data_IF_198329556401
#
_entry.id   IF_198329556401
#
_cell.length_a   1.000
_cell.length_b   1.000
_cell.length_c   1.000
_cell.angle_alpha   90.00
_cell.angle_beta   90.00
_cell.angle_gamma   90.00
#
_symmetry.space_group_name_H-M   'P 1'
#
loop_
_entity.id
_entity.type
_entity.pdbx_description
1 polymer ?
#
# COMPACT_ATOMS: atom_id res chain seq x y z
N UNK A 1 3.84 -2.50 11.68
CA UNK A 1 4.30 -1.74 10.86
C UNK A 1 5.96 -1.82 11.89
N UNK A 2 6.25 -0.69 12.77
CA UNK A 2 7.20 -0.92 13.55
C UNK A 2 7.92 -2.09 14.08
N UNK A 3 7.38 -2.87 14.38
CA UNK A 3 7.95 -4.14 14.74
C UNK A 3 8.79 -4.77 13.62
N UNK A 4 8.25 -4.75 12.43
CA UNK A 4 8.67 -5.09 11.05
C UNK A 4 9.87 -4.66 10.45
N UNK A 5 9.72 -3.59 10.38
CA UNK A 5 10.56 -2.34 10.16
C UNK A 5 12.08 -2.52 11.17
N UNK A 6 11.90 -2.58 12.66
CA UNK A 6 12.67 -2.19 13.55
C UNK A 6 13.51 -3.81 13.79
N UNK A 7 12.57 -4.40 13.99
CA UNK A 7 12.93 -5.93 14.69
C UNK A 7 13.52 -6.34 13.82
N UNK A 8 12.30 -7.24 12.56
CA UNK A 8 12.47 -8.07 11.69
C UNK A 8 13.70 -8.00 10.82
N UNK A 9 13.36 -6.34 9.94
CA UNK A 9 14.30 -5.87 9.17
C UNK A 9 15.57 -4.76 9.19
N UNK A 10 15.56 -4.21 10.79
CA UNK A 10 17.12 -3.89 11.10
C UNK A 10 16.87 -2.34 11.49
N UNK A 11 15.82 -1.67 10.51
CA UNK A 11 15.93 -0.09 10.20
C UNK A 11 15.78 0.60 11.16
N UNK A 12 16.37 2.14 11.47
CA UNK A 12 15.79 2.82 12.20
C UNK A 12 14.07 3.67 11.90
N UNK A 13 13.44 3.55 12.86
CA UNK A 13 12.01 4.19 12.85
C UNK A 13 12.23 5.01 13.54
N UNK A 14 11.20 6.29 13.04
CA UNK A 14 10.74 7.37 14.15
C UNK A 14 9.31 7.04 13.66
N UNK A 15 8.57 7.04 15.57
CA UNK A 15 6.76 7.44 14.85
C UNK A 15 6.37 8.77 15.26
N UNK A 16 5.92 9.23 14.66
CA UNK A 16 5.08 10.49 14.09
C UNK A 16 3.89 10.79 14.69
N UNK A 17 3.53 11.35 15.38
CA UNK A 17 2.15 11.92 16.05
C UNK A 17 1.39 12.63 15.06
N UNK A 18 -0.10 12.23 15.12
CA UNK A 18 -0.76 13.03 13.55
C UNK A 18 -0.77 14.58 13.76
N UNK A 19 0.32 15.00 14.85
CA UNK A 19 -0.62 16.61 15.26
C UNK A 19 1.15 16.87 15.62
N UNK A 20 2.13 16.08 15.21
CA UNK A 20 3.23 16.90 14.42
C UNK A 20 3.34 17.81 13.51
N UNK A 21 3.92 18.47 13.03
CA UNK A 21 4.61 19.25 11.84
C UNK A 21 6.23 19.01 11.43
N UNK A 22 6.43 17.72 11.97
CA UNK A 22 7.70 17.91 11.56
C UNK A 22 8.19 16.69 10.69
N UNK A 23 8.67 15.87 9.85
CA UNK A 23 8.98 14.53 9.32
C UNK A 23 10.15 14.62 10.41
N UNK A 24 11.26 14.96 10.80
CA UNK A 24 12.28 14.57 11.42
C UNK A 24 13.58 14.42 10.66
N UNK A 25 13.53 14.97 9.17
CA UNK A 25 14.14 14.69 8.28
C UNK A 25 14.61 12.84 7.59
N UNK A 26 13.40 12.32 7.69
CA UNK A 26 13.23 11.19 7.34
C UNK A 26 13.62 10.62 6.40
N UNK A 27 14.11 9.37 5.85
CA UNK A 27 14.60 9.27 4.34
C UNK A 27 13.37 8.34 3.95
N UNK A 28 12.39 8.22 4.97
CA UNK A 28 10.92 7.48 3.76
C UNK A 28 9.92 7.41 4.83
N UNK A 29 8.72 7.59 4.03
CA UNK A 29 7.56 7.38 5.24
C UNK A 29 6.36 6.59 4.94
N UNK A 30 5.58 5.94 6.12
CA UNK A 30 4.92 5.61 5.78
C UNK A 30 3.87 5.26 6.66
N UNK A 31 2.10 5.17 6.12
CA UNK A 31 1.21 5.52 6.77
C UNK A 31 1.03 4.08 6.97
N UNK A 32 0.79 3.40 8.39
CA UNK A 32 0.63 2.29 8.16
C UNK A 32 -0.98 1.89 8.32
N UNK A 33 -1.35 0.68 8.46
CA UNK A 33 -3.05 0.26 8.49
C UNK A 33 -3.49 0.40 9.87
N UNK A 34 -4.94 0.57 10.14
CA UNK A 34 -5.43 1.48 11.26
C UNK A 34 -6.99 1.83 10.57
N UNK A 35 -7.39 2.09 11.87
CA UNK A 35 -8.88 2.52 11.86
C UNK A 35 -8.78 4.59 12.47
N UNK A 36 -8.07 4.66 11.20
CA UNK A 36 -8.01 6.23 11.69
C UNK A 36 -9.14 7.39 11.89
N UNK A 37 -9.98 7.83 13.02
CA UNK A 37 -10.71 8.84 13.61
C UNK A 37 -12.14 7.48 13.50
N UNK A 38 -11.77 6.54 13.63
CA UNK A 38 -13.54 5.25 13.85
C UNK A 38 -13.79 5.27 12.46
N UNK A 39 -13.08 5.49 10.95
CA UNK A 39 -13.86 5.96 9.78
C UNK A 39 -15.13 5.98 9.68
N UNK A 40 -15.61 7.15 10.92
CA UNK A 40 -17.22 7.52 10.33
C UNK A 40 -17.77 7.98 9.33
N UNK A 41 -16.65 8.84 8.44
CA UNK A 41 -16.70 8.77 7.16
C UNK A 41 -16.73 7.94 5.92
N UNK A 42 -15.57 8.31 5.45
CA UNK A 42 -15.21 7.32 4.16
C UNK A 42 -13.60 6.97 5.00
N UNK A 43 -13.03 5.55 5.07
CA UNK A 43 -12.08 5.64 5.36
C UNK A 43 -10.74 6.50 5.07
N UNK A 44 -10.13 7.22 5.73
CA UNK A 44 -8.89 8.22 5.21
C UNK A 44 -9.73 9.77 5.31
N UNK A 45 -10.74 9.58 5.18
CA UNK A 45 -10.97 10.97 4.75
C UNK A 45 -10.99 12.02 5.63
N UNK A 46 -10.97 11.90 7.36
CA UNK A 46 -10.46 13.03 8.73
C UNK A 46 -9.09 13.06 8.25
N UNK A 47 -8.21 12.15 8.32
CA UNK A 47 -6.83 11.45 8.56
C UNK A 47 -5.82 12.54 7.72
N UNK A 48 -6.66 13.17 6.32
CA UNK A 48 -6.32 13.28 5.64
C UNK A 48 -5.98 14.84 5.39
N UNK A 49 -6.59 15.52 6.59
CA UNK A 49 -6.20 16.96 7.68
C UNK A 49 -5.29 16.85 8.43
N UNK A 50 -5.26 15.94 8.57
CA UNK A 50 -4.22 16.06 10.44
C UNK A 50 -2.97 16.40 9.85
N UNK A 51 -1.78 17.48 10.45
CA UNK A 51 -1.19 18.62 10.25
C UNK A 51 -0.03 17.87 9.76
N UNK A 52 0.60 16.73 10.36
CA UNK A 52 1.36 15.65 9.38
C UNK A 52 1.22 15.31 8.16
N UNK A 53 0.08 15.16 7.66
CA UNK A 53 -0.40 14.76 6.39
C UNK A 53 -0.08 16.44 5.82
N UNK A 54 0.22 17.15 5.80
CA UNK A 54 0.15 18.71 4.90
C UNK A 54 1.60 18.38 4.83
N UNK A 55 2.63 17.88 5.74
CA UNK A 55 4.44 17.77 5.77
C UNK A 55 4.38 16.37 4.47
N UNK A 56 3.51 15.22 5.24
CA UNK A 56 3.91 14.47 4.17
C UNK A 56 3.41 14.45 2.42
N UNK A 57 2.15 15.77 2.64
CA UNK A 57 1.90 15.96 0.99
C UNK A 57 3.59 16.56 0.41
N UNK A 58 4.11 17.61 0.86
CA UNK A 58 5.30 18.44 0.41
C UNK A 58 6.21 17.51 -0.19
N UNK A 59 6.70 16.71 0.90
CA UNK A 59 7.82 15.61 1.31
C UNK A 59 7.09 14.63 -0.28
N UNK A 60 6.14 13.99 -0.38
CA UNK A 60 5.45 13.31 -1.71
C UNK A 60 6.00 14.27 -2.80
N UNK A 61 5.40 15.44 -2.85
CA UNK A 61 5.54 16.17 -3.73
C UNK A 61 6.80 16.68 -4.18
N UNK A 62 7.84 16.40 -3.35
CA UNK A 62 9.15 16.70 -3.46
C UNK A 62 10.37 15.31 -4.10
N UNK A 63 9.73 14.70 -4.48
CA UNK A 63 10.05 13.17 -4.63
C UNK A 63 10.43 12.01 -3.31
N UNK A 64 10.22 12.66 -2.13
CA UNK A 64 10.06 11.77 -0.65
C UNK A 64 9.37 10.72 -0.95
N UNK A 65 9.73 8.96 -0.70
CA UNK A 65 9.49 7.84 -0.51
C UNK A 65 8.51 7.52 0.30
N UNK A 66 7.24 7.46 -0.35
CA UNK A 66 5.98 7.17 0.79
C UNK A 66 4.96 5.44 0.26
N UNK A 67 4.96 5.47 1.67
CA UNK A 67 4.33 3.50 1.33
C UNK A 67 3.07 3.82 1.89
N UNK A 68 1.72 3.29 1.75
CA UNK A 68 0.51 3.64 2.06
C UNK A 68 0.19 2.17 2.56
N UNK A 69 -0.29 1.46 3.83
CA UNK A 69 -0.36 -0.06 3.61
C UNK A 69 -1.96 0.04 4.40
N UNK A 70 -3.16 -0.49 3.76
CA UNK A 70 -4.38 -0.54 4.27
C UNK A 70 -5.33 0.59 4.49
N UNK A 71 -5.09 1.74 5.49
CA UNK A 71 -5.74 2.63 5.91
C UNK A 71 -4.90 3.71 5.38
N UNK A 72 -3.93 3.58 5.44
CA UNK A 72 -2.58 4.29 4.99
C UNK A 72 -2.70 4.47 3.36
N UNK A 73 -3.19 3.53 2.75
CA UNK A 73 -3.82 4.08 1.45
C UNK A 73 -4.55 4.46 0.91
N UNK A 74 -5.44 4.47 1.62
CA UNK A 74 -6.75 5.17 1.77
C UNK A 74 -7.02 6.50 2.09
N UNK A 75 -5.67 6.95 3.04
CA UNK A 75 -5.58 8.16 3.42
C UNK A 75 -4.93 8.89 2.30
N UNK A 76 -3.54 7.72 1.22
CA UNK A 76 -2.59 8.70 0.35
C UNK A 76 -3.83 9.15 -0.61
N UNK A 77 -4.83 7.98 -1.05
CA UNK A 77 -6.13 8.47 -2.00
C UNK A 77 -6.89 9.94 -1.48
N UNK A 78 -7.12 9.55 -0.62
CA UNK A 78 -7.91 10.83 -0.46
C UNK A 78 -7.20 12.01 0.05
N UNK A 79 -6.29 11.97 -0.10
CA UNK A 79 -5.02 13.25 -0.03
C UNK A 79 -4.24 13.68 -1.19
N UNK A 80 -5.47 12.62 -2.18
CA UNK A 80 -4.99 13.10 -4.45
C UNK A 80 -3.19 12.57 -4.30
N UNK A 81 -2.63 11.56 -3.25
CA UNK A 81 -1.19 11.63 -3.79
C UNK A 81 -1.41 10.27 -4.31
N UNK A 82 -2.96 9.45 -4.64
CA UNK A 82 -2.61 8.07 -5.73
C UNK A 82 -3.72 8.34 -6.37
N UNK A 83 -4.11 7.80 -7.41
CA UNK A 83 -5.62 7.67 -8.10
C UNK A 83 -5.94 6.81 -7.39
N UNK A 84 -7.08 6.71 -7.88
CA UNK A 84 -8.65 6.10 -7.08
C UNK A 84 -9.22 6.06 -6.02
N UNK A 85 -10.18 5.46 -5.68
CA UNK A 85 -10.55 5.38 -3.97
C UNK A 85 -11.01 4.06 -3.86
N UNK A 86 -11.26 3.97 -2.48
CA UNK A 86 -11.08 2.70 -1.51
C UNK A 86 -12.62 2.78 -1.07
N UNK A 87 -13.80 1.69 -1.96
CA UNK A 87 -14.79 1.56 -1.11
C UNK A 87 -15.47 0.38 -0.39
N UNK A 88 -16.04 0.18 0.11
CA UNK A 88 -16.65 -1.12 0.92
C UNK A 88 -16.64 -2.16 0.21
N UNK A 89 -15.90 -3.20 0.38
CA UNK A 89 -15.99 -4.82 -0.03
C UNK A 89 -17.18 -5.01 -0.81
N UNK A 90 -17.18 -5.95 -1.75
CA UNK A 90 -18.47 -6.27 -2.41
C UNK A 90 -19.30 -6.66 -1.74
N UNK A 91 -18.75 -8.15 -0.46
CA UNK A 91 -19.84 -8.47 0.50
C UNK A 91 -20.01 -7.83 1.66
N UNK A 92 -20.10 -6.16 1.49
CA UNK A 92 -20.00 -5.68 2.47
C UNK A 92 -19.53 -6.26 4.20
N UNK A 93 -18.88 -7.01 4.02
CA UNK A 93 -18.10 -7.75 5.23
C UNK A 93 -16.82 -7.35 5.52
N UNK A 94 -16.67 -7.19 6.79
CA UNK A 94 -14.97 -6.73 7.27
C UNK A 94 -14.31 -8.63 6.58
N UNK A 95 -13.12 -8.41 5.84
CA UNK A 95 -12.52 -9.88 5.52
C UNK A 95 -10.93 -9.88 5.98
N UNK A 96 -10.44 -10.87 7.04
CA UNK A 96 -9.74 -11.15 7.47
C UNK A 96 -8.86 -12.49 6.95
N UNK A 97 -8.11 -12.57 5.87
CA UNK A 97 -7.76 -13.72 5.64
C UNK A 97 -6.18 -13.68 4.47
N UNK A 98 -5.39 -14.63 4.47
CA UNK A 98 -4.02 -14.65 3.34
C UNK A 98 -4.90 -14.61 2.04
N UNK A 99 -4.51 -13.87 1.27
CA UNK A 99 -4.45 -13.68 -0.44
C UNK A 99 -3.36 -13.85 -0.87
N UNK A 100 -3.30 -14.20 -2.38
CA UNK A 100 -2.10 -14.35 -3.07
C UNK A 100 -1.71 -13.56 -3.46
N UNK A 101 -0.97 -12.50 -3.95
CA UNK A 101 -0.49 -11.38 -5.33
C UNK A 101 0.29 -11.70 -5.81
N UNK A 102 0.23 -11.09 -7.05
CA UNK A 102 1.37 -10.98 -8.31
C UNK A 102 1.95 -9.59 -8.60
N UNK A 103 3.17 -9.28 -8.31
CA UNK A 103 3.46 -8.09 -8.76
C UNK A 103 3.18 -7.96 -10.78
N UNK A 104 3.11 -6.85 -10.74
CA UNK A 104 2.36 -6.67 -12.20
C UNK A 104 3.43 -5.32 -12.82
N UNK A 105 4.02 -4.79 -12.13
CA UNK A 105 4.52 -3.53 -12.76
C UNK A 105 6.05 -3.62 -13.15
N UNK A 106 6.78 -3.09 -14.27
CA UNK A 106 7.71 -3.28 -14.41
C UNK A 106 8.98 -2.44 -14.52
N UNK A 107 7.70 -0.95 -13.78
CA UNK A 107 9.08 0.31 -13.82
C UNK A 107 8.96 0.79 -12.79
N UNK A 108 7.77 0.19 -11.24
CA UNK A 108 8.16 0.58 -10.75
C UNK A 108 9.09 -0.11 -9.84
N UNK A 109 9.73 1.57 -9.13
CA UNK A 109 10.86 0.87 -8.50
C UNK A 109 10.82 -0.54 -7.16
N UNK A 110 9.38 -0.16 -6.35
CA UNK A 110 8.85 -0.90 -5.09
C UNK A 110 8.75 -2.64 -5.77
N UNK A 111 8.41 -2.67 -7.29
CA UNK A 111 8.20 -4.14 -7.20
C UNK A 111 9.71 -4.72 -8.09
N UNK A 112 10.66 -3.63 -8.36
CA UNK A 112 12.02 -3.97 -9.13
C UNK A 112 12.32 -5.14 -8.63
N UNK A 113 12.78 -5.62 -7.50
CA UNK A 113 13.46 -6.46 -7.32
C UNK A 113 12.65 -8.17 -6.74
N UNK A 114 11.23 -8.16 -7.16
CA UNK A 114 10.22 -8.94 -7.12
C UNK A 114 9.99 -9.52 -8.50
N UNK A 115 9.85 -10.99 -8.12
CA UNK A 115 10.14 -11.79 -9.07
C UNK A 115 8.14 -11.57 -9.86
N UNK A 116 8.11 -11.25 -10.73
CA UNK A 116 7.01 -11.04 -11.54
C UNK A 116 6.22 -12.62 -12.26
N UNK A 117 6.50 -13.55 -11.65
CA UNK A 117 6.14 -14.79 -12.07
C UNK A 117 5.64 -15.94 -10.79
N UNK A 118 6.14 -15.61 -9.54
CA UNK A 118 6.00 -15.66 -8.49
C UNK A 118 4.87 -15.25 -7.21
N UNK A 119 3.86 -15.75 -6.91
CA UNK A 119 2.50 -14.96 -6.03
C UNK A 119 3.24 -15.13 -5.12
N UNK A 120 3.00 -13.92 -4.09
CA UNK A 120 2.76 -13.54 -2.53
C UNK A 120 2.28 -14.01 -1.92
N UNK A 121 2.24 -14.87 -0.53
CA UNK A 121 1.42 -14.59 0.00
C UNK A 121 1.28 -13.95 1.59
N UNK A 122 0.11 -12.46 1.38
CA UNK A 122 0.18 -11.51 2.10
C UNK A 122 -1.54 -11.85 2.75
N UNK A 123 -1.36 -11.13 4.20
CA UNK A 123 -2.67 -10.98 4.93
C UNK A 123 -3.20 -9.42 4.76
N UNK A 124 -4.85 -9.77 4.13
CA UNK A 124 -5.76 -8.29 4.05
C UNK A 124 -6.41 -8.55 5.54
N UNK A 125 -6.89 -7.45 6.06
CA UNK A 125 -7.74 -7.78 6.88
C UNK A 125 -8.91 -5.75 7.22
N UNK A 126 -9.71 -5.96 5.86
CA UNK A 126 -10.38 -4.43 6.04
C UNK A 126 -11.91 -4.62 5.35
N UNK A 127 -13.10 -3.68 5.86
CA UNK A 127 -14.07 -3.60 5.36
C UNK A 127 -14.45 -3.09 3.97
N UNK A 128 -12.86 -1.70 3.93
CA UNK A 128 -13.19 -1.02 2.76
C UNK A 128 -11.92 -1.24 1.82
N UNK A 129 -11.72 -2.23 1.41
CA UNK A 129 -10.68 -2.69 0.39
C UNK A 129 -10.74 -2.67 -1.55
N UNK A 130 -12.32 -2.46 -2.05
CA UNK A 130 -12.55 -2.29 -3.24
C UNK A 130 -12.15 -1.10 -3.73
N UNK A 131 -10.86 -1.57 -4.45
CA UNK A 131 -10.12 -0.45 -5.48
C UNK A 131 -11.52 -0.09 -6.33
N UNK A 132 -11.49 1.53 -6.86
CA UNK A 132 -11.91 1.68 -7.80
C UNK A 132 -11.58 3.22 -8.48
N UNK A 133 -11.71 3.39 -9.77
CA UNK A 133 -11.31 4.15 -10.48
C UNK A 133 -12.43 4.41 -12.26
N UNK A 134 -12.98 5.43 -11.86
CA UNK A 134 -13.55 5.79 -13.69
C UNK A 134 -12.55 4.79 -14.64
N UNK A 135 -13.13 4.41 -15.72
CA UNK A 135 -12.93 3.89 -16.99
C UNK A 135 -11.65 4.54 -17.48
N UNK A 136 -12.12 5.77 -17.88
CA UNK A 136 -11.13 6.65 -18.21
C UNK A 136 -9.64 6.90 -17.15
N UNK A 137 -9.97 6.82 -15.86
CA UNK A 137 -8.25 6.57 -14.77
C UNK A 137 -7.83 5.56 -14.63
N UNK A 138 -8.84 4.77 -15.18
CA UNK A 138 -8.51 3.04 -14.96
C UNK A 138 -7.35 2.68 -16.21
N UNK A 139 -7.38 3.28 -17.63
CA UNK A 139 -6.55 3.37 -18.58
C UNK A 139 -5.07 4.44 -18.81
N UNK A 140 -5.65 5.55 -17.96
CA UNK A 140 -4.31 5.88 -17.90
C UNK A 140 -3.28 5.24 -16.80
N UNK A 141 -4.37 4.48 -15.73
CA UNK A 141 -3.37 3.90 -14.31
C UNK A 141 -2.27 2.22 -14.95
N UNK A 142 -3.09 1.95 -15.96
CA UNK A 142 -2.74 0.77 -16.90
C UNK A 142 -1.70 1.05 -17.42
N UNK A 143 -1.79 1.97 -18.43
CA UNK A 143 -0.57 2.94 -19.25
C UNK A 143 0.71 2.92 -18.97
N UNK A 144 -0.07 3.77 -17.88
CA UNK A 144 1.44 4.40 -17.19
C UNK A 144 2.28 3.40 -16.11
N UNK A 145 1.71 1.80 -16.13
CA UNK A 145 2.10 0.81 -15.54
C UNK A 145 1.97 1.38 -13.93
N UNK A 146 1.33 1.51 -13.50
CA UNK A 146 1.10 2.15 -11.93
C UNK A 146 0.10 1.17 -11.25
N UNK A 147 0.31 0.11 -11.88
CA UNK A 147 -0.83 -1.30 -11.03
C UNK A 147 0.49 -1.89 -10.12
N UNK A 148 0.60 -2.20 -9.14
CA UNK A 148 1.80 -2.83 -8.60
C UNK A 148 1.39 -4.27 -8.24
N UNK A 149 0.30 -4.10 -7.86
CA UNK A 149 -0.34 -5.74 -7.22
C UNK A 149 -1.20 -6.17 -7.81
N UNK A 150 -1.59 -7.43 -8.38
CA UNK A 150 -3.14 -7.89 -8.54
C UNK A 150 -3.62 -8.93 -7.86
N UNK A 151 -4.44 -9.05 -7.35
CA UNK A 151 -4.92 -10.53 -6.75
C UNK A 151 -4.86 -11.52 -7.35
N UNK A 152 -4.46 -12.41 -7.06
CA UNK A 152 -4.24 -14.01 -7.92
C UNK A 152 -4.32 -14.77 -7.27
N UNK A 153 -4.83 -16.55 -7.55
CA UNK A 153 -4.28 -17.24 -7.35
C UNK A 153 -3.12 -17.97 -6.59
N UNK A 154 -3.18 -18.93 -6.44
CA UNK A 154 -2.02 -19.82 -5.95
C UNK A 154 -1.06 -20.21 -6.71
N UNK A 155 -1.80 -20.31 -8.07
CA UNK A 155 -0.99 -20.32 -9.56
C UNK A 155 -0.29 -19.38 -9.85
N UNK A 156 -0.94 -18.21 -9.72
CA UNK A 156 -0.17 -16.52 -10.10
C UNK A 156 -1.51 -16.04 -11.43
N UNK A 157 -2.74 -16.87 -11.54
CA UNK A 157 -3.25 -16.56 -12.20
C UNK A 157 -4.44 -15.75 -11.81
N UNK A 158 -4.56 -14.45 -12.90
CA UNK A 158 -5.80 -13.74 -12.02
C UNK A 158 -6.78 -14.06 -12.40
N UNK A 159 -7.44 -14.15 -11.81
CA UNK A 159 -8.98 -14.42 -11.93
C UNK A 159 -9.82 -13.74 -10.99
N UNK A 160 -11.23 -13.87 -11.24
CA UNK A 160 -12.57 -13.48 -10.66
C UNK A 160 -12.63 -14.09 -8.99
N UNK A 161 -12.34 -15.28 -9.34
CA UNK A 161 -12.44 -16.23 -7.59
C UNK A 161 -11.39 -15.74 -6.44
N UNK A 162 -10.07 -15.12 -7.24
CA UNK A 162 -9.07 -14.87 -6.55
C UNK A 162 -9.33 -13.25 -5.90
N UNK A 163 -10.16 -12.64 -6.31
CA UNK A 163 -11.01 -11.43 -5.82
C UNK A 163 -11.54 -11.18 -4.75
N UNK A 164 -10.57 -11.31 -3.56
CA UNK A 164 -11.61 -11.00 -1.81
C UNK A 164 -12.67 -9.80 -2.01
N UNK A 165 -12.51 -9.09 -2.50
CA UNK A 165 -13.10 -7.61 -2.23
C UNK A 165 -13.96 -6.57 -3.31
N UNK A 166 -13.93 -7.20 -4.67
CA UNK A 166 -14.61 -6.50 -5.81
C UNK A 166 -13.70 -5.62 -6.51
N UNK A 167 -12.43 -5.17 -5.94
CA UNK A 167 -11.31 -4.27 -6.13
C UNK A 167 -11.40 -4.51 -8.34
N UNK A 168 -11.29 -3.05 -8.84
CA UNK A 168 -11.78 -3.64 -10.27
C UNK A 168 -10.09 -4.05 -10.77
N UNK A 169 -10.28 -5.13 -11.91
CA UNK A 169 -8.93 -5.52 -12.47
C UNK A 169 -8.61 -6.15 -11.51
N UNK A 170 -8.74 -6.56 -10.59
CA UNK A 170 -8.57 -7.36 -9.11
C UNK A 170 -7.09 -6.31 -8.60
N UNK A 171 -7.08 -4.81 -9.01
CA UNK A 171 -5.91 -4.44 -7.99
C UNK A 171 -5.75 -4.14 -7.09
N UNK A 172 -4.32 -4.66 -5.94
CA UNK A 172 -4.21 -4.83 -4.92
C UNK A 172 -3.27 -3.32 -4.69
N UNK A 173 -2.89 -3.01 -5.35
CA UNK A 173 -2.42 -1.60 -4.52
C UNK A 173 -1.06 -1.17 -6.41
N UNK A 174 -1.24 0.09 -6.27
CA UNK A 174 -0.71 1.47 -7.14
C UNK A 174 0.28 2.00 -7.08
N UNK A 175 0.99 3.11 -7.36
CA UNK A 175 2.03 3.85 -7.14
C UNK A 175 1.28 5.10 -8.10
N UNK A 176 1.55 6.40 -7.64
CA UNK A 176 1.79 8.07 -8.83
C UNK A 176 2.30 7.84 -9.44
N UNK A 177 2.44 8.77 -11.06
CA UNK A 177 2.92 8.56 -12.22
C UNK A 177 4.43 8.96 -12.18
N UNK A 178 4.87 9.58 -10.49
CA UNK A 178 6.35 9.99 -10.23
C UNK A 178 7.20 8.73 -9.71
N UNK A 179 6.09 7.52 -9.26
CA UNK A 179 6.76 6.16 -8.80
C UNK A 179 7.74 6.83 -7.37
N UNK A 180 7.20 7.10 -6.55
CA UNK A 180 7.57 7.94 -5.22
C UNK A 180 6.49 7.67 -4.10
N UNK A 181 5.45 7.44 -4.49
CA UNK A 181 3.86 7.18 -3.72
C UNK A 181 3.27 5.88 -3.91
N UNK A 182 3.37 5.01 -3.06
CA UNK A 182 2.63 3.78 -3.05
C UNK A 182 1.78 3.18 -1.77
N UNK A 183 0.99 2.68 -2.91
CA UNK A 183 -0.21 1.90 -1.63
C UNK A 183 -0.49 0.67 -1.89
N UNK A 184 -0.96 -0.15 -0.73
CA UNK A 184 -1.69 -1.67 -1.02
C UNK A 184 -2.69 -1.77 0.53
N UNK A 185 -3.34 -2.48 -0.06
CA UNK A 185 -4.53 -2.88 0.54
C UNK A 185 -4.21 -3.88 1.50
N UNK A 186 -3.07 -4.69 1.26
CA UNK A 186 -2.53 -5.79 1.94
C UNK A 186 -1.37 -5.78 2.83
N UNK A 187 -1.43 -6.38 4.13
CA UNK A 187 -0.37 -6.06 5.13
C UNK A 187 1.12 -6.89 4.93
N UNK A 188 2.13 -6.30 4.07
CA UNK A 188 3.35 -6.73 4.12
C UNK A 188 4.47 -7.21 5.54
N UNK A 189 3.36 -5.76 6.57
CA UNK A 189 4.49 -6.01 7.80
C UNK A 189 3.89 -7.41 8.52
N UNK A 190 2.57 -8.47 8.10
CA UNK A 190 2.10 -9.10 8.60
C UNK A 190 2.62 -10.97 8.38
N UNK A 191 3.57 -10.47 7.34
CA UNK A 191 4.14 -11.57 6.54
C UNK A 191 6.20 -10.96 6.48
N UNK A 192 6.53 -11.16 7.84
CA UNK A 192 7.71 -10.68 7.49
C UNK A 192 8.58 -11.10 8.14
N UNK A 193 8.52 -12.31 9.35
CA UNK A 193 8.98 -13.29 9.84
C UNK A 193 8.91 -14.58 9.93
N UNK A 194 9.88 -15.09 10.22
CA UNK A 194 9.63 -16.84 10.26
C UNK A 194 8.86 -17.18 11.48
N UNK A 195 8.79 -16.35 12.74
CA UNK A 195 7.58 -16.39 13.71
C UNK A 195 6.25 -16.33 13.18
N UNK A 196 5.92 -15.43 11.83
CA UNK A 196 4.50 -15.67 11.75
C UNK A 196 4.26 -16.72 10.46
N UNK A 197 5.45 -17.11 10.26
CA UNK A 197 5.15 -17.95 8.87
C UNK A 197 5.20 -17.80 8.25
N UNK A 198 5.47 -16.97 7.20
CA UNK A 198 5.64 -16.07 6.47
C UNK A 198 6.45 -15.05 6.50
N UNK A 199 7.52 -14.88 5.21
CA UNK A 199 8.47 -13.44 5.33
C UNK A 199 7.90 -13.14 3.29
N UNK A 200 7.12 -13.47 2.84
CA UNK A 200 6.50 -13.07 1.60
C UNK A 200 6.91 -11.19 1.73
N UNK A 201 6.11 -10.77 2.38
CA UNK A 201 6.45 -9.26 2.89
C UNK A 201 7.67 -8.42 3.14
N UNK A 202 8.43 -9.22 3.56
CA UNK A 202 9.49 -8.71 3.72
C UNK A 202 10.34 -8.06 2.70
N UNK A 203 10.20 -8.53 1.51
CA UNK A 203 10.92 -8.35 0.13
C UNK A 203 10.22 -7.17 -0.06
N UNK A 204 9.26 -6.79 -0.30
CA UNK A 204 7.86 -5.67 -0.58
C UNK A 204 8.70 -4.40 0.77
N UNK A 205 8.81 -4.69 1.83
CA UNK A 205 9.31 -3.59 2.46
C UNK A 205 10.97 -3.08 2.17
N UNK A 206 11.56 -4.11 2.19
CA UNK A 206 12.85 -4.29 1.44
C UNK A 206 13.40 -3.14 0.00
N UNK A 207 12.42 -3.77 -0.86
CA UNK A 207 11.81 -3.02 -2.02
C UNK A 207 12.23 -1.00 -1.81
N UNK A 208 10.84 -0.90 -0.97
CA UNK A 208 11.06 0.86 -0.36
C UNK A 208 12.71 1.25 0.12
N UNK A 209 12.89 0.81 1.23
CA UNK A 209 14.16 0.86 1.67
C UNK A 209 15.47 1.15 0.49
N UNK A 210 15.57 0.02 -0.30
CA UNK A 210 16.35 0.15 -1.12
C UNK A 210 16.48 1.33 -2.42
N UNK A 211 15.15 1.46 -2.34
CA UNK A 211 14.93 3.03 -2.91
C UNK A 211 15.64 4.44 -2.44
N UNK A 212 15.62 4.21 -0.94
CA UNK A 212 16.13 5.29 -0.04
C UNK A 212 17.43 5.45 -0.21
N UNK A 213 18.19 4.39 -0.32
CA UNK A 213 19.74 3.87 -0.47
C UNK A 213 20.15 4.35 -1.62
N UNK A 214 19.19 4.26 -2.65
CA UNK A 214 19.74 4.32 -3.95
C UNK A 214 19.68 6.08 -4.66
N UNK A 215 19.32 6.89 -3.90
CA UNK A 215 19.48 8.43 -3.93
C UNK A 215 20.30 9.19 -2.94
#
# INVERSE_FOLDING_TARGET
MVHALKNDLGYEVVELWHKDSDLQNVDAVILPGGFSYGDYLRSGAIARFSMIMEEVVKFANEGGKVLGICNGFQILCEAGLLPGTLMHNESRKFICKNVHLIPVSRTAPLTASLDLKTPLMIPIAHGEGNYFLPDEELEEVEANDQVLFRYCDEAGEVNSNANPNGAINNIAGVCNVGKNVFGMMPHPERACSEDLGNIDGANILKGLMELVAAD
#
